data_IF_684999764878
#
_entry.id   IF_684999764878
#
_cell.length_a   1.000
_cell.length_b   1.000
_cell.length_c   1.000
_cell.angle_alpha   90.00
_cell.angle_beta   90.00
_cell.angle_gamma   90.00
#
_symmetry.space_group_name_H-M   'P 1'
#
loop_
_entity.id
_entity.type
_entity.pdbx_description
1 polymer ?
#
# COMPACT_ATOMS: atom_id res chain seq x y z
N UNK A 1 -47.86 16.16 63.43
CA UNK A 1 -47.31 14.85 62.18
C UNK A 1 -47.40 15.33 60.96
N UNK A 2 -48.40 15.86 60.57
CA UNK A 2 -48.45 16.24 58.86
C UNK A 2 -47.43 17.36 58.59
N UNK A 3 -46.83 18.05 59.59
CA UNK A 3 -45.61 18.88 59.30
C UNK A 3 -44.27 18.67 59.13
N UNK A 4 -44.05 17.30 59.52
CA UNK A 4 -42.77 16.38 59.36
C UNK A 4 -42.53 15.43 58.65
N UNK A 5 -44.18 15.18 57.79
CA UNK A 5 -44.40 14.26 56.72
C UNK A 5 -44.42 15.33 54.99
N UNK A 6 -44.91 16.34 55.62
CA UNK A 6 -44.60 17.33 54.39
C UNK A 6 -43.14 17.73 53.94
N UNK A 7 -41.87 18.17 55.24
CA UNK A 7 -40.72 18.34 55.00
C UNK A 7 -40.17 17.13 54.45
N UNK A 8 -40.60 15.76 54.54
CA UNK A 8 -40.16 14.45 53.74
C UNK A 8 -40.17 14.71 52.82
N UNK A 9 -41.61 14.81 52.46
CA UNK A 9 -41.98 15.14 50.79
C UNK A 9 -41.34 16.01 50.35
N UNK A 10 -41.48 17.65 50.40
CA UNK A 10 -40.01 18.44 49.85
C UNK A 10 -38.92 18.13 49.80
N UNK A 11 -38.08 17.06 50.43
CA UNK A 11 -36.88 16.39 50.39
C UNK A 11 -36.21 15.08 49.28
N UNK A 12 -37.61 14.35 49.56
CA UNK A 12 -37.81 13.54 48.23
C UNK A 12 -37.71 14.39 46.74
N UNK A 13 -38.64 15.29 46.70
CA UNK A 13 -38.70 15.80 45.87
C UNK A 13 -37.72 16.22 45.37
N UNK A 14 -36.84 17.31 45.97
CA UNK A 14 -35.34 17.69 45.78
C UNK A 14 -34.50 16.94 45.43
N UNK A 15 -34.21 15.73 46.03
CA UNK A 15 -33.49 14.08 45.91
C UNK A 15 -34.07 13.87 44.41
N UNK A 16 -34.98 13.88 44.11
CA UNK A 16 -35.59 13.50 42.59
C UNK A 16 -35.39 13.85 41.80
N UNK A 17 -35.32 15.52 41.74
CA UNK A 17 -34.49 16.62 41.01
C UNK A 17 -33.41 16.79 40.65
N UNK A 18 -32.63 16.30 41.47
CA UNK A 18 -30.95 15.99 41.84
C UNK A 18 -30.80 15.02 40.70
N UNK A 19 -31.44 13.78 40.93
CA UNK A 19 -31.32 12.57 40.18
C UNK A 19 -32.09 12.94 38.61
N UNK A 20 -32.77 13.51 38.24
CA UNK A 20 -33.15 13.74 36.98
C UNK A 20 -32.15 14.67 36.16
N UNK A 21 -31.88 15.59 36.98
CA UNK A 21 -30.85 16.72 36.30
C UNK A 21 -29.56 15.74 36.46
N UNK A 22 -28.46 14.80 37.09
CA UNK A 22 -27.76 13.92 37.10
C UNK A 22 -28.20 13.29 35.61
N UNK A 23 -28.75 12.35 35.99
CA UNK A 23 -29.13 11.91 34.52
C UNK A 23 -29.14 12.29 33.13
N UNK A 24 -29.79 13.43 32.58
CA UNK A 24 -30.00 13.81 31.70
C UNK A 24 -28.35 14.62 31.28
N UNK A 25 -27.60 15.06 32.88
CA UNK A 25 -25.97 15.64 32.64
C UNK A 25 -25.47 14.33 32.30
N UNK A 26 -25.22 12.79 32.61
CA UNK A 26 -24.95 11.65 32.11
C UNK A 26 -25.04 11.31 30.61
N UNK A 27 -26.12 11.44 30.28
CA UNK A 27 -27.07 10.89 28.79
C UNK A 27 -25.52 12.20 28.44
N UNK A 28 -26.24 13.08 28.30
CA UNK A 28 -25.48 14.46 27.33
C UNK A 28 -23.83 14.31 27.31
N UNK A 29 -23.25 14.10 28.56
CA UNK A 29 -21.73 13.43 28.68
C UNK A 29 -21.61 12.23 27.59
N UNK A 30 -22.13 10.97 28.12
CA UNK A 30 -22.02 9.84 27.20
C UNK A 30 -22.19 10.06 25.59
N UNK A 31 -23.16 11.11 24.79
CA UNK A 31 -23.31 10.98 23.86
C UNK A 31 -22.38 11.81 23.24
N UNK A 32 -21.87 12.84 23.53
CA UNK A 32 -20.46 13.29 23.09
C UNK A 32 -19.33 12.86 23.43
N UNK A 33 -19.13 12.04 23.98
CA UNK A 33 -18.27 10.82 24.12
C UNK A 33 -18.39 10.03 23.03
N UNK A 34 -19.23 9.19 23.03
CA UNK A 34 -19.74 8.24 21.99
C UNK A 34 -19.73 8.89 20.11
N UNK A 35 -20.03 9.88 20.17
CA UNK A 35 -19.84 10.95 18.90
C UNK A 35 -18.19 11.18 18.83
N UNK A 36 -17.42 11.34 19.78
CA UNK A 36 -16.12 11.39 20.06
C UNK A 36 -15.17 10.46 19.34
N UNK A 37 -15.56 8.66 20.03
CA UNK A 37 -15.03 7.78 19.61
C UNK A 37 -14.93 7.35 18.49
N UNK A 38 -17.31 7.94 18.06
CA UNK A 38 -16.98 7.12 16.48
C UNK A 38 -16.29 7.83 15.24
N UNK A 39 -15.89 9.26 15.65
CA UNK A 39 -15.77 10.38 14.85
C UNK A 39 -13.99 9.80 14.83
N UNK A 40 -13.27 9.37 16.13
CA UNK A 40 -11.79 9.31 16.11
C UNK A 40 -11.36 7.54 15.56
N UNK A 41 -12.26 6.55 15.81
CA UNK A 41 -12.36 5.70 15.04
C UNK A 41 -12.46 5.63 13.22
N UNK A 42 -13.28 6.11 13.00
CA UNK A 42 -13.61 6.56 11.65
C UNK A 42 -12.10 7.10 10.81
N UNK A 43 -11.43 8.27 11.84
CA UNK A 43 -10.31 8.49 11.26
C UNK A 43 -9.05 8.11 11.22
N UNK A 44 -8.86 7.14 12.86
CA UNK A 44 -7.93 5.85 12.63
C UNK A 44 -8.05 4.82 11.26
N UNK A 45 -9.60 4.54 10.93
CA UNK A 45 -9.82 3.37 9.67
C UNK A 45 -8.95 4.27 8.65
N UNK A 46 -9.40 5.01 8.24
CA UNK A 46 -8.85 6.14 7.23
C UNK A 46 -7.26 5.93 7.28
N UNK A 47 -6.57 6.34 8.28
CA UNK A 47 -5.56 7.04 8.35
C UNK A 47 -4.54 4.81 8.26
N UNK A 48 -5.23 4.20 9.07
CA UNK A 48 -4.74 2.98 8.58
C UNK A 48 -4.70 2.36 7.41
N UNK A 49 -6.06 2.27 6.22
CA UNK A 49 -6.55 2.09 5.47
C UNK A 49 -5.26 3.12 4.18
N UNK A 50 -5.02 3.99 4.66
CA UNK A 50 -3.50 5.12 3.88
C UNK A 50 -2.42 4.67 4.05
N UNK A 51 -2.26 4.19 5.23
CA UNK A 51 -0.77 3.44 5.91
C UNK A 51 -0.55 2.02 5.71
N UNK A 52 -1.70 0.80 5.05
CA UNK A 52 -1.58 -0.04 4.43
C UNK A 52 -1.33 -0.05 2.50
N UNK A 53 -2.39 1.29 2.17
CA UNK A 53 -1.62 1.64 0.75
C UNK A 53 -0.64 2.19 0.53
N UNK A 54 0.14 2.95 1.32
CA UNK A 54 1.28 3.63 1.26
C UNK A 54 2.77 1.93 1.15
N UNK A 55 2.01 1.13 1.99
CA UNK A 55 3.43 -0.32 2.52
C UNK A 55 2.79 -0.83 1.64
N UNK A 56 1.63 -1.45 0.52
CA UNK A 56 1.60 -1.88 -0.56
C UNK A 56 2.57 -1.32 -1.50
N UNK A 57 2.13 0.34 -2.11
CA UNK A 57 3.33 0.74 -3.21
C UNK A 57 4.55 0.53 -2.37
N UNK A 58 4.98 0.85 -1.60
CA UNK A 58 6.43 0.59 -1.39
C UNK A 58 7.00 -1.05 -1.35
N UNK A 59 6.30 -1.67 -1.23
CA UNK A 59 6.43 -3.00 -1.46
C UNK A 59 6.96 -3.31 -2.73
N UNK A 60 5.85 -2.90 -3.93
CA UNK A 60 5.71 -3.81 -5.31
C UNK A 60 7.07 -2.75 -6.19
N UNK A 61 7.43 -1.16 -5.43
CA UNK A 61 8.47 -0.76 -5.82
C UNK A 61 9.94 -1.64 -5.64
N UNK A 62 9.55 -2.12 -4.35
CA UNK A 62 11.22 -2.76 -3.99
C UNK A 62 11.46 -3.69 -4.74
N UNK A 63 10.27 -4.44 -4.98
CA UNK A 63 9.89 -6.02 -5.64
C UNK A 63 9.94 -6.04 -7.02
N UNK A 64 10.13 -4.76 -7.87
CA UNK A 64 10.61 -4.14 -9.15
C UNK A 64 11.69 -3.80 -9.15
N UNK A 65 12.51 -3.18 -8.40
CA UNK A 65 13.83 -2.68 -7.85
C UNK A 65 15.05 -4.18 -7.71
N UNK A 66 14.64 -5.27 -6.91
CA UNK A 66 14.80 -6.34 -6.64
C UNK A 66 15.05 -6.85 -7.99
N UNK A 67 13.90 -7.22 -8.52
CA UNK A 67 13.74 -8.19 -9.82
C UNK A 67 14.69 -7.51 -10.98
N UNK A 68 15.23 -6.08 -11.42
CA UNK A 68 16.04 -5.41 -12.00
C UNK A 68 17.21 -5.87 -11.22
N UNK A 69 17.75 -5.97 -10.06
CA UNK A 69 18.95 -6.14 -9.83
C UNK A 69 19.28 -7.79 -9.88
N UNK A 70 18.30 -8.99 -9.73
CA UNK A 70 18.28 -9.84 -10.10
C UNK A 70 18.42 -10.15 -11.37
N UNK A 71 18.23 -9.48 -12.32
CA UNK A 71 18.07 -9.86 -13.86
C UNK A 71 19.49 -9.31 -14.33
N UNK A 72 19.69 -7.90 -13.62
CA UNK A 72 21.35 -7.66 -13.88
C UNK A 72 22.68 -8.82 -13.41
N UNK A 73 22.30 -9.00 -12.52
CA UNK A 73 23.17 -10.45 -11.79
C UNK A 73 23.12 -11.42 -12.59
N UNK A 74 22.10 -11.70 -13.04
CA UNK A 74 22.10 -12.79 -14.07
C UNK A 74 22.57 -12.32 -15.32
N UNK A 75 22.56 -11.51 -15.90
CA UNK A 75 23.17 -10.93 -17.59
C UNK A 75 24.34 -11.06 -17.26
N UNK A 76 25.21 -10.69 -16.25
CA UNK A 76 26.35 -10.98 -15.93
C UNK A 76 26.68 -12.47 -15.79
N UNK A 77 26.19 -13.23 -15.43
CA UNK A 77 26.71 -14.68 -15.09
C UNK A 77 26.12 -15.19 -16.45
N UNK A 78 25.58 -14.49 -17.69
CA UNK A 78 25.19 -14.66 -18.86
C UNK A 78 26.22 -14.56 -19.86
N UNK A 79 26.79 -13.56 -19.38
CA UNK A 79 28.19 -13.09 -20.67
C UNK A 79 29.44 -13.85 -19.90
N UNK A 80 29.91 -14.61 -18.83
CA UNK A 80 30.28 -15.22 -18.44
C UNK A 80 30.59 -16.24 -20.03
N UNK A 81 31.69 -16.95 -20.33
CA UNK A 81 32.11 -17.91 -21.72
C UNK A 81 32.05 -19.13 -21.29
N UNK A 82 32.37 -19.19 -19.45
CA UNK A 82 33.15 -20.53 -19.18
C UNK A 82 31.38 -21.37 -18.45
N UNK A 83 30.49 -20.79 -18.49
CA UNK A 83 29.05 -22.20 -17.41
C UNK A 83 28.91 -23.43 -18.36
N UNK A 84 29.30 -24.31 -17.09
CA UNK A 84 28.33 -25.77 -16.97
C UNK A 84 26.87 -25.75 -17.73
N UNK A 85 26.78 -27.12 -17.91
CA UNK A 85 25.10 -27.47 -18.09
C UNK A 85 24.48 -27.10 -17.00
N UNK A 86 24.92 -27.16 -15.76
CA UNK A 86 23.69 -27.00 -14.20
C UNK A 86 24.26 -25.76 -13.99
N UNK A 87 25.02 -25.05 -13.98
CA UNK A 87 25.00 -23.16 -14.42
C UNK A 87 23.66 -22.32 -15.37
N UNK A 88 24.08 -22.86 -16.69
CA UNK A 88 23.26 -22.71 -17.58
C UNK A 88 21.45 -22.87 -17.13
N UNK A 89 21.02 -24.17 -16.64
CA UNK A 89 19.84 -24.94 -15.76
C UNK A 89 19.71 -23.96 -14.96
N UNK A 90 20.41 -23.48 -13.66
CA UNK A 90 20.02 -22.80 -12.89
C UNK A 90 19.91 -21.14 -13.52
N UNK A 91 20.68 -20.14 -14.54
CA UNK A 91 19.79 -19.22 -15.30
C UNK A 91 18.21 -18.88 -15.50
N UNK A 92 18.23 -20.47 -16.19
CA UNK A 92 16.96 -20.64 -16.50
C UNK A 92 16.06 -20.89 -15.64
N UNK A 93 15.84 -21.57 -14.41
CA UNK A 93 14.87 -21.42 -13.49
C UNK A 93 14.64 -20.30 -12.63
N UNK A 94 16.15 -19.72 -12.87
CA UNK A 94 15.63 -17.86 -12.04
C UNK A 94 14.80 -16.74 -13.10
N UNK A 95 15.27 -16.95 -14.30
CA UNK A 95 14.54 -16.06 -15.22
C UNK A 95 13.00 -16.62 -15.42
N UNK A 96 13.07 -18.08 -15.34
CA UNK A 96 11.53 -18.48 -15.06
C UNK A 96 11.29 -18.27 -14.09
N UNK A 97 11.42 -18.05 -12.70
CA UNK A 97 11.33 -17.56 -11.22
C UNK A 97 10.62 -16.14 -11.68
N UNK A 98 11.68 -14.96 -12.00
CA UNK A 98 11.66 -13.52 -12.10
C UNK A 98 10.41 -13.52 -13.23
N UNK A 99 9.76 -14.13 -14.03
CA UNK A 99 8.58 -14.36 -14.96
C UNK A 99 7.69 -14.40 -14.07
N UNK A 100 7.63 -15.34 -13.07
CA UNK A 100 6.72 -15.46 -12.27
C UNK A 100 6.50 -14.57 -11.41
N UNK A 101 7.72 -13.86 -10.93
CA UNK A 101 7.31 -12.76 -10.05
C UNK A 101 6.78 -11.25 -10.37
N UNK A 102 7.30 -11.30 -12.14
CA UNK A 102 6.89 -9.85 -12.95
C UNK A 102 5.47 -10.33 -12.74
N UNK A 103 4.68 -11.63 -13.31
CA UNK A 103 2.84 -11.83 -13.64
C UNK A 103 2.67 -11.62 -12.02
N UNK A 104 2.81 -11.83 -11.07
CA UNK A 104 2.63 -11.73 -9.68
C UNK A 104 2.33 -10.43 -9.12
N UNK A 105 3.40 -9.52 -9.53
CA UNK A 105 3.56 -7.91 -9.49
C UNK A 105 2.55 -7.61 -10.28
N UNK A 106 2.40 -7.52 -11.62
CA UNK A 106 1.21 -7.08 -12.12
C UNK A 106 -0.31 -7.31 -11.84
N UNK A 107 -0.48 -8.45 -11.31
CA UNK A 107 -1.70 -9.20 -10.65
C UNK A 107 -2.20 -7.99 -9.53
N UNK A 108 -1.38 -7.93 -8.42
CA UNK A 108 -1.19 -6.77 -7.41
C UNK A 108 -1.05 -5.40 -7.61
N UNK A 109 -0.23 -4.85 -8.48
CA UNK A 109 -0.92 -3.85 -9.22
C UNK A 109 -2.16 -3.35 -10.46
N UNK A 110 -2.92 -4.28 -10.48
CA UNK A 110 -4.10 -4.12 -11.35
C UNK A 110 -4.88 -4.21 -9.99
N UNK A 111 -4.84 -5.36 -8.78
CA UNK A 111 -5.64 -4.84 -7.70
C UNK A 111 -5.57 -3.18 -6.67
N UNK A 112 -4.51 -2.44 -6.62
CA UNK A 112 -4.07 -1.13 -6.57
C UNK A 112 -4.86 -0.17 -7.40
N UNK A 113 -4.48 -0.34 -8.98
CA UNK A 113 -5.52 0.01 -9.76
C UNK A 113 -6.77 0.70 -9.57
N UNK A 114 -7.52 -0.65 -9.84
CA UNK A 114 -8.78 -0.70 -9.31
C UNK A 114 -9.31 0.45 -7.87
N UNK A 115 -8.42 0.14 -6.93
CA UNK A 115 -8.58 0.95 -5.73
C UNK A 115 -8.47 2.49 -6.03
N UNK A 116 -7.65 2.87 -7.07
CA UNK A 116 -7.19 3.99 -7.33
C UNK A 116 -7.62 4.77 -8.25
N UNK A 117 -8.67 4.14 -9.19
CA UNK A 117 -8.77 4.56 -10.46
C UNK A 117 -9.29 6.23 -10.77
N UNK A 118 -9.96 6.47 -9.76
CA UNK A 118 -10.75 8.07 -9.58
C UNK A 118 -8.71 9.07 -9.59
N UNK A 119 -8.23 8.24 -9.01
CA UNK A 119 -7.06 9.79 -9.07
C UNK A 119 -6.10 9.80 -10.74
N UNK A 120 -5.77 11.17 -10.23
CA UNK A 120 -5.09 11.22 -11.37
C UNK A 120 -3.57 11.27 -11.49
N UNK A 121 -2.75 11.60 -10.59
CA UNK A 121 -1.86 11.31 -9.99
C UNK A 121 -1.19 9.71 -10.18
N UNK A 122 -2.51 8.72 -9.73
CA UNK A 122 -2.37 7.55 -10.09
C UNK A 122 -2.26 6.77 -11.47
N UNK A 123 -2.64 7.56 -12.51
CA UNK A 123 -2.48 7.29 -13.29
C UNK A 123 -1.14 7.45 -14.13
N UNK A 124 -0.63 8.75 -14.03
CA UNK A 124 0.83 8.50 -14.42
C UNK A 124 1.83 7.57 -14.40
N UNK A 125 1.48 7.43 -12.72
CA UNK A 125 2.09 6.38 -12.53
C UNK A 125 1.81 4.82 -13.13
N UNK A 126 0.22 4.30 -12.55
CA UNK A 126 0.38 3.56 -13.84
C UNK A 126 1.26 3.14 -15.38
N UNK A 127 1.10 4.65 -16.06
CA UNK A 127 1.76 4.48 -17.52
C UNK A 127 3.47 4.54 -16.84
N UNK A 128 4.02 5.09 -15.90
CA UNK A 128 5.40 4.52 -16.00
C UNK A 128 5.38 3.25 -15.36
N UNK A 129 4.99 2.40 -14.77
CA UNK A 129 4.56 1.28 -14.24
C UNK A 129 4.34 0.19 -15.56
N UNK A 130 3.56 0.35 -16.18
CA UNK A 130 3.55 -0.38 -17.40
C UNK A 130 4.62 -0.15 -17.82
N UNK A 131 5.47 0.42 -18.47
CA UNK A 131 6.45 1.06 -18.77
C UNK A 131 7.73 0.47 -18.51
N UNK A 132 7.70 0.65 -17.24
CA UNK A 132 8.77 -0.48 -16.10
C UNK A 132 8.71 -1.61 -16.38
N UNK A 133 7.76 -2.41 -15.82
CA UNK A 133 7.15 -3.59 -15.83
C UNK A 133 7.41 -4.50 -17.75
N UNK A 134 6.94 -3.44 -18.27
CA UNK A 134 6.93 -4.33 -20.16
C UNK A 134 8.22 -4.43 -20.40
N UNK A 135 9.23 -3.23 -19.37
CA UNK A 135 11.14 -3.44 -19.91
C UNK A 135 11.60 -4.17 -19.45
N UNK A 136 11.15 -4.91 -17.99
CA UNK A 136 11.70 -6.18 -17.33
C UNK A 136 11.45 -7.49 -17.94
N UNK A 137 10.26 -7.26 -18.52
CA UNK A 137 9.69 -8.64 -19.06
C UNK A 137 10.77 -8.50 -20.07
N UNK A 138 10.72 -7.68 -21.38
CA UNK A 138 12.23 -7.69 -22.51
C UNK A 138 13.06 -7.78 -22.44
N UNK A 139 13.93 -7.06 -21.22
CA UNK A 139 15.04 -7.85 -20.45
C UNK A 139 15.38 -9.05 -20.02
N UNK A 140 14.31 -9.78 -19.09
CA UNK A 140 13.92 -10.89 -18.95
C UNK A 140 14.17 -12.03 -20.23
N UNK A 141 13.36 -12.10 -21.44
CA UNK A 141 13.12 -12.29 -22.39
C UNK A 141 14.33 -12.19 -23.53
N UNK A 142 15.22 -10.97 -23.49
CA UNK A 142 16.21 -11.09 -23.90
C UNK A 142 17.21 -11.92 -23.51
N UNK A 143 17.33 -11.69 -21.85
CA UNK A 143 18.50 -13.01 -21.38
C UNK A 143 17.95 -14.14 -21.64
N UNK A 144 17.17 -14.72 -21.69
CA UNK A 144 16.52 -16.36 -21.76
C UNK A 144 16.49 -16.27 -23.35
N UNK A 145 16.53 -15.53 -24.44
CA UNK A 145 17.25 -15.82 -25.30
C UNK A 145 18.93 -15.98 -25.89
N UNK A 146 19.21 -15.54 -25.13
CA UNK A 146 20.72 -15.36 -24.98
C UNK A 146 21.56 -13.80 -25.49
N UNK A 147 20.18 -13.14 -26.04
CA UNK A 147 20.22 -11.72 -26.42
C UNK A 147 20.62 -10.46 -25.90
N UNK A 148 22.24 -11.08 -25.21
CA UNK A 148 22.69 -10.09 -24.47
C UNK A 148 23.05 -8.68 -25.09
N UNK A 149 22.96 -8.15 -26.19
CA UNK A 149 23.44 -7.28 -27.11
C UNK A 149 21.91 -6.43 -26.92
N UNK A 150 21.13 -6.89 -26.82
CA UNK A 150 19.70 -6.10 -26.75
C UNK A 150 19.44 -5.58 -25.67
N UNK A 151 20.04 -6.40 -24.51
CA UNK A 151 19.49 -6.71 -22.97
C UNK A 151 20.30 -5.64 -22.51
N UNK A 152 21.76 -5.06 -23.40
CA UNK A 152 22.61 -4.05 -22.71
C UNK A 152 21.83 -2.86 -23.25
N UNK A 153 21.29 -2.33 -24.79
CA UNK A 153 20.74 -1.35 -25.12
C UNK A 153 19.60 -0.92 -24.33
N UNK A 154 19.00 -1.46 -23.67
CA UNK A 154 17.58 -1.25 -23.31
C UNK A 154 18.23 -0.03 -21.86
N UNK A 155 17.55 1.06 -22.27
CA UNK A 155 17.91 2.26 -21.16
C UNK A 155 16.88 1.89 -20.20
N UNK A 156 16.89 0.73 -19.41
CA UNK A 156 16.26 0.59 -18.40
C UNK A 156 16.49 1.52 -16.66
N UNK A 157 18.07 2.54 -17.22
CA UNK A 157 17.78 3.19 -16.00
C UNK A 157 16.62 3.88 -15.84
N UNK A 158 16.87 4.95 -16.96
CA UNK A 158 16.27 6.00 -16.95
C UNK A 158 14.73 5.68 -17.03
N UNK A 159 14.49 4.10 -17.70
CA UNK A 159 12.68 4.02 -17.37
C UNK A 159 12.32 3.99 -15.82
N UNK A 160 13.55 3.30 -15.05
CA UNK A 160 13.06 3.05 -13.42
C UNK A 160 13.20 4.70 -13.05
N UNK A 161 14.29 4.97 -12.93
CA UNK A 161 14.30 6.73 -13.09
C UNK A 161 12.99 7.46 -12.94
N UNK A 162 12.21 7.69 -14.00
CA UNK A 162 10.93 7.68 -14.71
C UNK A 162 10.24 7.32 -13.92
N UNK A 163 10.25 6.09 -13.29
CA UNK A 163 8.80 4.90 -12.63
C UNK A 163 9.14 6.08 -10.83
N UNK A 164 10.43 5.69 -10.73
CA UNK A 164 10.64 6.57 -9.45
C UNK A 164 10.55 8.01 -9.22
N UNK A 165 10.11 8.66 -10.04
CA UNK A 165 10.26 10.02 -10.32
C UNK A 165 8.26 10.39 -9.73
N UNK A 166 7.74 9.64 -10.86
CA UNK A 166 6.38 9.45 -10.45
C UNK A 166 5.63 8.82 -8.99
N UNK A 167 6.24 8.22 -8.84
CA UNK A 167 6.21 7.28 -7.53
C UNK A 167 6.37 8.45 -6.39
N UNK A 168 7.79 8.89 -5.90
CA UNK A 168 8.01 10.02 -5.17
C UNK A 168 7.12 11.08 -5.38
N UNK A 169 6.28 11.41 -6.27
CA UNK A 169 5.20 12.46 -6.86
C UNK A 169 3.90 12.03 -5.94
N UNK A 170 3.51 10.71 -6.41
CA UNK A 170 2.22 9.55 -5.66
C UNK A 170 2.38 9.52 -4.24
N UNK A 171 3.70 9.23 -3.60
CA UNK A 171 3.58 9.24 -2.32
C UNK A 171 3.90 10.77 -1.62
N UNK A 172 4.00 11.80 -2.26
CA UNK A 172 3.46 12.67 -1.65
C UNK A 172 2.19 13.28 -1.54
N UNK A 173 1.31 12.98 -2.79
CA UNK A 173 0.18 13.91 -2.72
C UNK A 173 -0.88 12.79 -1.36
N UNK A 174 -0.21 11.29 -1.46
CA UNK A 174 -1.04 10.79 -0.09
C UNK A 174 -0.71 11.11 0.98
N UNK A 175 -0.11 11.74 1.05
CA UNK A 175 0.07 12.92 2.78
C UNK A 175 -1.53 13.71 3.26
#
# INVERSE_FOLDING_TARGET
MVTYLLKKLNLVVIIMSIMLFFLVFQVSTNSILLNSIKNSNFIFSKLMALSDTKSEIYSLNNELSKTRTKLLAIGATVLSNDRNSEEENNVKKQLAHIAKTLQLTSKKWEILKQKHKSDNSFKELDKKFKQLHNSLIELCNFLSAGDIKSAIKQPTQKIQDSFFDSFVIYMGDLN
#
